data_IF_900858169605
#
_entry.id   IF_900858169605
#
_cell.length_a   1.000
_cell.length_b   1.000
_cell.length_c   1.000
_cell.angle_alpha   90.00
_cell.angle_beta   90.00
_cell.angle_gamma   90.00
#
_symmetry.space_group_name_H-M   'P 1'
#
loop_
_entity.id
_entity.type
_entity.pdbx_description
1 polymer ?
#
# COMPACT_ATOMS: atom_id res chain seq x y z
N UNK A 1 29.17 4.33 -19.51
CA UNK A 1 29.34 5.76 -18.42
C UNK A 1 30.07 6.50 -18.70
N UNK A 2 30.63 7.97 -18.92
CA UNK A 2 32.04 8.15 -18.71
C UNK A 2 32.01 8.75 -17.69
N UNK A 3 33.36 9.21 -16.93
CA UNK A 3 33.49 9.88 -16.17
C UNK A 3 34.20 11.99 -16.81
N UNK A 4 33.56 12.83 -16.53
CA UNK A 4 34.19 13.90 -16.79
C UNK A 4 34.07 15.03 -15.44
N UNK A 5 34.35 16.63 -15.69
CA UNK A 5 34.64 17.53 -15.44
C UNK A 5 33.86 18.58 -15.56
N UNK A 6 32.72 19.14 -14.99
CA UNK A 6 30.88 19.63 -15.83
C UNK A 6 31.16 21.36 -14.92
N UNK A 7 31.64 21.99 -15.85
CA UNK A 7 31.00 23.29 -15.09
C UNK A 7 30.14 23.85 -14.23
N UNK A 8 30.12 24.68 -13.38
CA UNK A 8 28.58 24.48 -12.53
C UNK A 8 27.56 25.35 -13.02
N UNK A 9 28.02 26.30 -14.00
CA UNK A 9 27.01 26.56 -14.92
C UNK A 9 26.43 25.87 -16.09
N UNK A 10 26.74 24.75 -16.37
CA UNK A 10 26.94 24.13 -17.40
C UNK A 10 25.78 22.29 -16.91
N UNK A 11 25.48 22.50 -15.62
CA UNK A 11 24.66 21.64 -14.60
C UNK A 11 23.28 22.24 -14.14
N UNK A 12 22.08 21.51 -14.51
CA UNK A 12 20.99 21.59 -13.90
C UNK A 12 19.70 20.87 -13.32
N UNK A 13 19.22 20.59 -12.34
CA UNK A 13 18.53 19.42 -12.21
C UNK A 13 17.56 18.76 -12.67
N UNK A 14 17.69 17.79 -12.66
CA UNK A 14 16.70 17.16 -13.96
C UNK A 14 15.61 16.65 -13.27
N UNK A 15 14.21 17.22 -14.14
CA UNK A 15 12.96 16.43 -13.50
C UNK A 15 12.89 14.87 -13.04
N UNK A 16 13.72 13.66 -13.59
CA UNK A 16 13.98 13.07 -13.26
C UNK A 16 14.41 12.19 -11.82
N UNK A 17 15.13 13.72 -11.55
CA UNK A 17 16.11 13.50 -9.95
C UNK A 17 15.05 13.76 -8.81
N UNK A 18 14.89 12.31 -8.30
CA UNK A 18 13.97 12.03 -7.09
C UNK A 18 14.32 12.80 -6.30
N UNK A 19 14.79 13.99 -5.76
CA UNK A 19 15.12 15.55 -4.77
C UNK A 19 15.06 16.51 -6.00
N UNK A 20 14.07 16.71 -7.21
CA UNK A 20 13.75 17.80 -8.02
C UNK A 20 12.81 18.89 -7.08
N UNK A 21 12.51 18.58 -6.01
CA UNK A 21 11.33 19.30 -5.35
C UNK A 21 11.25 20.70 -5.18
N UNK A 22 10.27 21.93 -5.11
CA UNK A 22 10.19 23.25 -4.78
C UNK A 22 11.40 23.77 -3.80
N UNK A 23 11.39 22.97 -2.37
CA UNK A 23 12.17 23.31 -1.57
C UNK A 23 13.42 22.56 -1.45
N UNK A 24 14.56 23.19 -1.46
CA UNK A 24 15.95 22.97 -1.88
C UNK A 24 16.77 21.90 -0.63
N UNK A 25 17.00 21.13 -0.76
CA UNK A 25 17.67 20.25 0.68
C UNK A 25 18.58 20.80 1.02
N UNK A 26 18.31 20.37 2.35
CA UNK A 26 19.40 20.74 3.35
C UNK A 26 20.68 20.02 2.85
N UNK A 27 21.64 20.80 2.98
CA UNK A 27 23.17 20.71 2.85
C UNK A 27 24.10 21.46 4.00
N UNK A 28 23.39 21.50 5.53
CA UNK A 28 24.03 22.63 6.67
C UNK A 28 25.70 21.14 7.01
N UNK A 29 24.88 19.60 6.57
CA UNK A 29 25.71 18.74 7.34
C UNK A 29 26.84 18.33 6.39
N UNK A 30 26.51 18.82 5.00
CA UNK A 30 27.67 17.94 4.00
C UNK A 30 28.76 19.31 3.53
N UNK A 31 28.11 20.85 3.99
CA UNK A 31 29.37 21.81 3.75
C UNK A 31 30.16 21.64 4.41
N UNK A 32 30.60 21.45 5.56
CA UNK A 32 32.01 21.58 6.00
C UNK A 32 33.55 20.32 4.96
N UNK A 33 32.30 19.36 4.71
CA UNK A 33 32.93 17.88 4.15
C UNK A 33 33.55 18.86 3.21
N UNK A 34 32.28 19.27 2.07
CA UNK A 34 32.62 20.07 0.66
C UNK A 34 34.12 20.86 0.91
N UNK A 35 33.94 21.76 1.73
CA UNK A 35 34.42 22.82 1.51
C UNK A 35 36.00 22.47 1.61
N UNK A 36 36.30 21.33 2.85
CA UNK A 36 37.68 20.93 2.88
C UNK A 36 38.34 19.91 2.19
N UNK A 37 37.32 19.34 1.10
CA UNK A 37 37.70 18.45 0.27
C UNK A 37 37.10 18.41 -0.91
N UNK A 38 36.42 19.25 -1.63
CA UNK A 38 35.52 19.22 -2.75
C UNK A 38 34.03 18.44 -2.67
N UNK A 39 33.63 18.76 -4.11
CA UNK A 39 32.59 16.99 -4.64
C UNK A 39 33.69 15.60 -5.12
N UNK A 40 33.54 14.73 -3.86
CA UNK A 40 34.66 14.12 -4.30
C UNK A 40 33.48 12.87 -4.92
N UNK A 41 33.13 12.51 -4.64
CA UNK A 41 31.69 11.05 -5.47
C UNK A 41 30.95 12.24 -6.48
N UNK A 42 31.17 11.67 -7.92
CA UNK A 42 31.06 12.17 -8.84
C UNK A 42 29.25 12.31 -8.73
N UNK A 43 28.75 13.37 -9.37
CA UNK A 43 27.12 13.51 -9.63
C UNK A 43 26.85 12.79 -10.77
N UNK A 44 25.40 11.67 -10.83
CA UNK A 44 25.34 11.33 -12.00
C UNK A 44 24.33 12.09 -12.83
N UNK A 45 24.68 12.42 -14.16
CA UNK A 45 24.22 13.42 -15.01
C UNK A 45 24.04 12.62 -16.19
N UNK A 46 23.16 13.18 -17.28
CA UNK A 46 22.47 12.80 -18.54
C UNK A 46 22.74 14.16 -19.84
N UNK A 47 23.16 14.06 -20.84
CA UNK A 47 22.99 15.32 -21.62
C UNK A 47 21.57 15.91 -21.45
N UNK A 48 21.53 17.48 -21.54
CA UNK A 48 20.72 18.41 -21.50
C UNK A 48 20.42 18.42 -22.58
N UNK A 49 18.82 19.66 -23.08
CA UNK A 49 18.44 19.88 -24.54
C UNK A 49 19.46 20.52 -25.42
N UNK A 50 19.87 21.56 -24.30
CA UNK A 50 21.43 22.17 -25.19
C UNK A 50 22.59 21.46 -25.42
N UNK A 51 23.29 21.56 -26.65
CA UNK A 51 24.51 20.32 -26.32
C UNK A 51 25.64 21.43 -25.40
N UNK A 52 26.10 20.32 -24.84
CA UNK A 52 27.15 20.47 -23.75
C UNK A 52 26.73 21.13 -22.13
N UNK A 53 25.30 21.04 -22.41
CA UNK A 53 24.43 21.12 -21.17
C UNK A 53 24.31 20.04 -20.47
N UNK A 54 23.72 19.91 -18.99
CA UNK A 54 23.79 18.34 -18.66
C UNK A 54 22.59 18.73 -17.59
N UNK A 55 22.08 17.27 -17.29
CA UNK A 55 20.98 17.52 -16.06
C UNK A 55 21.50 16.52 -14.95
N UNK A 56 21.49 16.78 -13.91
CA UNK A 56 21.41 16.24 -12.63
C UNK A 56 20.58 14.83 -12.47
N UNK A 57 20.74 13.93 -12.36
CA UNK A 57 19.77 12.57 -12.60
C UNK A 57 19.92 12.49 -10.16
N UNK A 58 21.14 12.05 -10.22
CA UNK A 58 21.53 12.11 -8.69
C UNK A 58 22.25 12.85 -8.28
N UNK A 59 22.48 13.04 -6.81
CA UNK A 59 23.31 14.37 -6.51
C UNK A 59 23.22 15.41 -6.30
N UNK A 60 21.95 15.96 -6.18
CA UNK A 60 21.22 17.56 -6.03
C UNK A 60 21.85 18.00 -4.84
N UNK A 61 22.06 17.30 -3.91
CA UNK A 61 22.55 17.88 -2.23
C UNK A 61 24.01 18.47 -2.77
N UNK A 62 24.69 17.45 -3.18
CA UNK A 62 26.24 17.95 -3.58
C UNK A 62 26.56 19.10 -4.42
N UNK A 63 25.36 18.92 -5.62
CA UNK A 63 25.25 20.31 -6.39
C UNK A 63 25.07 21.58 -5.69
N UNK A 64 23.72 21.65 -4.63
CA UNK A 64 23.23 22.43 -4.05
C UNK A 64 24.75 23.02 -3.34
N UNK A 65 25.16 22.26 -2.45
CA UNK A 65 26.39 22.87 -1.35
C UNK A 65 27.61 23.35 -2.24
N UNK A 66 27.72 23.21 -3.46
CA UNK A 66 28.97 23.26 -4.26
C UNK A 66 28.49 24.88 -4.91
N UNK A 67 27.44 25.06 -5.62
CA UNK A 67 26.74 26.66 -5.61
C UNK A 67 26.91 27.33 -4.85
N UNK A 68 26.56 27.21 -3.63
CA UNK A 68 26.61 28.02 -1.97
C UNK A 68 27.90 28.20 -2.00
N UNK A 69 28.96 26.78 -1.44
CA UNK A 69 30.45 27.33 -1.80
C UNK A 69 30.99 28.49 -2.87
N UNK A 70 30.71 28.15 -4.24
CA UNK A 70 30.93 28.82 -4.84
C UNK A 70 30.48 30.84 -4.94
N UNK A 71 29.13 30.36 -3.97
CA UNK A 71 28.54 32.18 -3.90
C UNK A 71 29.37 32.77 -2.63
N UNK A 72 29.92 31.96 -2.05
CA UNK A 72 30.84 32.46 -0.55
C UNK A 72 31.83 32.56 -1.13
N UNK A 73 32.80 32.12 -1.99
CA UNK A 73 34.15 31.95 -2.11
C UNK A 73 34.65 33.17 -3.42
N UNK A 74 33.10 32.96 -4.65
CA UNK A 74 33.59 33.40 -6.06
C UNK A 74 34.42 32.77 -7.21
N UNK A 75 34.60 31.35 -6.29
CA UNK A 75 35.22 30.47 -7.20
C UNK A 75 34.53 29.31 -7.70
N UNK A 76 33.98 28.88 -8.69
CA UNK A 76 33.18 27.81 -8.93
C UNK A 76 34.37 26.97 -9.98
N UNK A 77 34.74 25.86 -8.90
CA UNK A 77 35.27 24.76 -9.91
C UNK A 77 34.09 24.00 -10.67
N UNK A 78 34.56 23.00 -11.49
CA UNK A 78 34.00 22.28 -12.21
C UNK A 78 33.96 20.76 -11.53
N UNK A 79 32.69 20.38 -11.25
CA UNK A 79 31.83 18.77 -10.99
C UNK A 79 32.60 17.89 -11.24
N UNK A 80 33.02 16.81 -10.46
CA UNK A 80 33.05 15.49 -11.06
C UNK A 80 31.73 14.79 -11.51
N UNK A 81 31.33 14.32 -12.69
CA UNK A 81 30.11 13.97 -13.20
C UNK A 81 30.38 12.82 -13.62
N UNK A 82 29.31 11.94 -13.39
CA UNK A 82 29.54 10.32 -14.70
C UNK A 82 28.59 10.76 -15.25
N UNK A 83 28.84 10.58 -16.48
CA UNK A 83 27.61 11.17 -17.47
C UNK A 83 26.89 9.66 -18.49
N UNK A 84 25.66 9.42 -17.89
CA UNK A 84 25.15 8.27 -18.25
C UNK A 84 25.17 8.63 -20.33
N UNK A 85 25.00 7.34 -20.78
CA UNK A 85 24.39 6.97 -22.10
C UNK A 85 22.92 7.64 -22.36
N UNK A 86 23.14 7.85 -23.56
CA UNK A 86 21.78 8.52 -24.12
C UNK A 86 20.59 7.37 -24.05
N UNK A 87 19.62 8.12 -23.45
CA UNK A 87 18.45 6.99 -22.76
C UNK A 87 17.29 7.94 -22.24
N UNK A 88 16.08 7.22 -22.29
CA UNK A 88 14.96 8.06 -22.09
C UNK A 88 14.35 8.60 -20.42
N UNK A 89 13.48 8.89 -20.10
CA UNK A 89 13.26 9.86 -18.71
C UNK A 89 13.14 8.44 -17.70
N UNK A 90 12.78 7.22 -18.40
CA UNK A 90 12.26 5.85 -17.20
C UNK A 90 13.52 5.60 -17.25
N UNK A 91 15.05 5.89 -17.89
CA UNK A 91 16.17 5.29 -17.96
C UNK A 91 17.23 6.08 -16.51
N UNK A 92 16.50 7.60 -16.89
CA UNK A 92 17.18 8.59 -15.93
C UNK A 92 16.09 8.25 -14.55
N UNK A 93 14.98 7.93 -14.44
CA UNK A 93 14.31 8.15 -13.12
C UNK A 93 14.94 6.72 -12.50
N UNK A 94 15.26 5.81 -13.13
CA UNK A 94 15.65 4.52 -12.47
C UNK A 94 17.23 4.23 -11.73
N UNK A 95 18.03 5.08 -12.85
CA UNK A 95 19.15 5.31 -11.91
C UNK A 95 19.05 6.46 -10.41
N UNK A 96 18.23 7.31 -10.69
CA UNK A 96 18.31 8.49 -9.52
C UNK A 96 17.61 7.22 -8.85
N UNK A 97 16.63 6.69 -8.81
CA UNK A 97 15.60 5.71 -8.11
C UNK A 97 17.10 4.61 -7.14
N UNK A 98 17.90 3.82 -7.60
CA UNK A 98 18.98 3.01 -7.48
C UNK A 98 19.82 3.80 -6.70
N UNK A 99 20.05 5.13 -7.14
CA UNK A 99 21.25 5.48 -5.52
C UNK A 99 20.36 6.29 -4.35
N UNK A 100 19.10 6.02 -4.64
CA UNK A 100 18.11 7.11 -3.25
C UNK A 100 18.19 5.59 -2.65
N UNK A 101 17.65 4.54 -3.03
CA UNK A 101 17.62 3.01 -2.61
C UNK A 101 18.18 2.43 -2.08
N UNK A 102 19.79 2.84 -2.37
CA UNK A 102 20.74 2.21 -1.40
C UNK A 102 20.67 3.28 0.02
N UNK A 103 20.90 4.23 0.02
CA UNK A 103 20.21 4.95 1.24
C UNK A 103 20.17 4.63 2.65
N UNK A 104 20.71 4.78 3.69
CA UNK A 104 19.88 4.27 5.01
C UNK A 104 18.70 5.30 5.42
N UNK A 105 18.63 6.52 4.67
CA UNK A 105 17.61 7.48 5.27
C UNK A 105 16.53 7.96 3.96
N UNK A 106 16.35 6.55 2.79
CA UNK A 106 15.49 7.11 1.71
C UNK A 106 14.10 7.84 2.06
N UNK A 107 13.93 8.59 1.75
CA UNK A 107 12.29 8.91 1.94
C UNK A 107 11.44 8.10 0.79
N UNK A 108 10.67 7.21 2.06
CA UNK A 108 9.52 6.10 1.21
C UNK A 108 8.67 6.41 0.49
N UNK A 109 8.18 7.95 0.95
CA UNK A 109 6.65 8.45 0.06
C UNK A 109 7.54 9.11 -1.37
N UNK A 110 8.66 9.76 -1.31
CA UNK A 110 9.13 9.96 -2.81
C UNK A 110 9.39 8.47 -3.51
N UNK A 111 9.95 7.56 -3.02
CA UNK A 111 10.19 6.53 -3.69
C UNK A 111 8.95 5.91 -4.31
N UNK A 112 7.57 5.60 -3.14
CA UNK A 112 6.66 5.37 -4.41
C UNK A 112 6.00 6.29 -5.21
N UNK A 113 5.96 7.43 -4.98
CA UNK A 113 5.95 8.56 -5.69
C UNK A 113 7.08 8.11 -7.13
N UNK A 114 8.27 7.96 -7.09
CA UNK A 114 9.05 7.31 -7.95
C UNK A 114 8.63 6.25 -8.94
N UNK A 115 8.56 5.16 -8.45
CA UNK A 115 7.85 4.03 -8.82
C UNK A 115 6.52 3.81 -9.60
N UNK A 116 5.58 4.83 -9.10
CA UNK A 116 4.46 5.28 -10.20
C UNK A 116 5.17 6.12 -11.44
N UNK A 117 5.96 7.11 -10.82
CA UNK A 117 6.32 7.65 -12.43
C UNK A 117 6.85 6.78 -13.54
N UNK A 118 7.34 5.81 -13.17
CA UNK A 118 8.42 5.04 -14.21
C UNK A 118 6.62 4.34 -14.70
N UNK A 119 6.04 3.88 -14.45
CA UNK A 119 5.12 3.24 -15.01
C UNK A 119 4.15 4.41 -16.21
N UNK A 120 4.03 5.50 -15.20
CA UNK A 120 3.80 6.62 -16.48
C UNK A 120 5.01 6.70 -17.61
N UNK A 121 5.79 6.59 -17.23
CA UNK A 121 7.02 7.00 -18.47
C UNK A 121 6.98 5.83 -19.37
N UNK A 122 6.16 4.66 -18.86
CA UNK A 122 6.19 3.44 -19.94
C UNK A 122 6.56 2.13 -19.64
N UNK A 123 7.33 2.07 -17.81
CA UNK A 123 8.10 0.56 -17.75
C UNK A 123 6.92 -0.59 -16.68
N UNK A 124 6.76 -1.24 -16.93
CA UNK A 124 5.89 -2.37 -16.41
C UNK A 124 6.17 -3.15 -15.37
N UNK A 125 5.17 -3.48 -14.17
CA UNK A 125 5.70 -3.69 -12.88
C UNK A 125 6.55 -5.02 -13.04
N UNK A 126 6.64 -5.43 -13.96
CA UNK A 126 7.58 -6.67 -14.32
C UNK A 126 9.21 -6.19 -14.44
N UNK A 127 9.31 -5.31 -15.42
CA UNK A 127 10.12 -4.66 -16.12
C UNK A 127 10.97 -3.97 -14.24
N UNK A 128 10.16 -2.74 -13.89
CA UNK A 128 10.59 -2.60 -12.78
C UNK A 128 10.97 -3.60 -11.37
N UNK A 129 10.47 -4.70 -11.24
CA UNK A 129 10.59 -5.78 -10.64
C UNK A 129 12.02 -6.44 -10.77
N UNK A 130 11.89 -6.45 -12.12
CA UNK A 130 13.90 -6.90 -12.84
C UNK A 130 14.75 -6.15 -12.17
N UNK A 131 14.77 -4.70 -12.63
CA UNK A 131 15.52 -3.62 -12.79
C UNK A 131 16.08 -3.51 -11.15
N UNK A 132 14.66 -3.23 -10.32
CA UNK A 132 15.38 -3.28 -8.78
C UNK A 132 15.51 -4.73 -8.01
N UNK A 133 15.54 -5.77 -8.82
CA UNK A 133 15.51 -7.31 -7.90
C UNK A 133 14.45 -7.39 -6.37
N UNK A 134 12.91 -6.63 -7.30
CA UNK A 134 12.26 -6.59 -5.96
C UNK A 134 10.84 -7.98 -6.89
N UNK A 135 10.27 -8.65 -5.47
CA UNK A 135 9.46 -9.61 -6.58
C UNK A 135 8.41 -8.69 -6.94
N UNK A 136 7.51 -9.42 -8.08
CA UNK A 136 6.21 -8.09 -8.04
C UNK A 136 5.14 -7.98 -7.75
N UNK A 137 5.04 -8.80 -6.74
CA UNK A 137 3.89 -8.18 -5.47
C UNK A 137 4.34 -7.38 -4.98
N UNK A 138 6.12 -7.11 -4.44
CA UNK A 138 6.52 -6.35 -4.08
C UNK A 138 6.42 -5.05 -4.75
N UNK A 139 6.40 -4.85 -5.88
CA UNK A 139 6.53 -3.61 -6.48
C UNK A 139 4.69 -3.43 -6.45
N UNK A 140 4.07 -3.91 -6.95
CA UNK A 140 2.48 -3.98 -6.53
C UNK A 140 2.20 -3.09 -5.61
N UNK A 141 2.81 -3.84 -4.44
CA UNK A 141 2.34 -2.86 -2.98
C UNK A 141 2.95 -1.50 -2.90
N UNK A 142 3.99 -1.22 -3.47
CA UNK A 142 4.83 0.05 -3.76
C UNK A 142 4.00 1.45 -4.51
N UNK A 143 3.40 0.23 -5.70
CA UNK A 143 2.34 1.13 -6.80
C UNK A 143 0.96 1.53 -5.83
N UNK A 144 0.63 0.72 -5.17
CA UNK A 144 -0.96 0.45 -4.54
C UNK A 144 -0.88 1.93 -3.61
N UNK A 145 0.40 1.91 -2.80
CA UNK A 145 0.88 3.60 -1.87
C UNK A 145 0.98 4.48 -2.63
N UNK A 146 1.85 4.38 -3.79
CA UNK A 146 2.26 5.33 -4.81
C UNK A 146 0.88 5.88 -5.11
N UNK A 147 -0.55 5.11 -5.29
CA UNK A 147 -1.16 5.58 -6.14
C UNK A 147 -2.85 6.40 -5.36
N UNK A 148 -1.99 6.77 -3.47
CA UNK A 148 -3.03 6.78 -2.99
C UNK A 148 -2.76 8.68 -3.37
N UNK A 149 -4.23 9.07 -2.41
CA UNK A 149 -4.31 10.52 -3.05
C UNK A 149 -3.22 11.34 -2.39
N UNK A 150 -2.64 12.11 -3.17
CA UNK A 150 -1.17 13.10 -2.58
C UNK A 150 -1.41 13.62 -0.93
N UNK A 151 -2.24 14.06 -0.41
CA UNK A 151 -2.30 14.20 1.37
C UNK A 151 -2.46 12.99 2.25
N UNK A 152 -2.70 11.87 1.50
CA UNK A 152 -2.83 10.96 2.15
C UNK A 152 -1.34 10.28 2.51
N UNK A 153 -0.37 10.54 1.14
CA UNK A 153 1.27 10.26 1.13
C UNK A 153 1.78 11.56 2.15
N UNK A 154 1.45 12.72 1.86
CA UNK A 154 1.74 13.60 2.97
C UNK A 154 1.81 13.60 4.49
N UNK A 155 0.42 13.37 4.58
CA UNK A 155 0.21 12.99 6.21
C UNK A 155 1.07 11.71 6.63
N UNK A 156 1.19 10.93 5.92
CA UNK A 156 2.04 9.67 6.29
C UNK A 156 3.62 10.08 6.30
N UNK A 157 4.20 10.96 5.06
CA UNK A 157 5.52 11.75 5.13
C UNK A 157 5.77 12.10 6.80
N UNK A 158 4.38 13.25 7.21
CA UNK A 158 4.64 13.66 8.56
C UNK A 158 4.53 13.46 9.50
N UNK A 159 4.42 11.48 9.67
CA UNK A 159 4.18 10.89 10.70
C UNK A 159 2.74 11.04 11.33
N UNK A 160 1.80 11.76 10.67
CA UNK A 160 0.59 12.19 11.31
C UNK A 160 -0.22 10.80 11.27
N UNK A 161 0.08 9.89 10.01
CA UNK A 161 -0.34 8.40 10.19
C UNK A 161 0.38 7.24 10.11
N UNK A 162 0.26 5.96 11.03
CA UNK A 162 0.87 5.35 11.01
C UNK A 162 0.82 4.52 9.63
N UNK A 163 1.85 3.64 9.25
CA UNK A 163 1.59 2.27 8.09
C UNK A 163 0.62 1.52 8.02
N UNK A 164 -0.27 1.31 9.06
CA UNK A 164 -1.17 0.39 9.05
C UNK A 164 -2.45 1.22 8.30
N UNK A 165 -2.58 2.42 8.95
CA UNK A 165 -3.45 3.25 7.78
C UNK A 165 -3.42 3.61 6.65
N UNK A 166 -2.13 4.13 6.36
CA UNK A 166 -1.81 3.85 5.08
C UNK A 166 -1.92 2.84 4.13
N UNK A 167 -1.60 1.45 4.36
CA UNK A 167 -1.89 0.16 4.12
C UNK A 167 -3.50 -0.25 3.81
N UNK A 168 -4.42 0.53 4.92
CA UNK A 168 -5.75 -0.03 4.65
C UNK A 168 -6.17 1.00 3.90
N UNK A 169 -5.75 2.03 3.42
CA UNK A 169 -6.13 3.21 2.61
C UNK A 169 -6.07 2.47 1.43
N UNK A 170 -5.19 1.80 0.92
CA UNK A 170 -5.13 1.09 -0.44
C UNK A 170 -6.09 0.58 -0.61
N UNK A 171 -6.77 -0.34 0.25
CA UNK A 171 -8.41 -0.86 0.05
C UNK A 171 -9.22 -0.56 -0.09
N UNK A 172 -9.14 0.93 -0.01
CA UNK A 172 -10.04 1.95 -0.92
C UNK A 172 -10.27 2.83 -1.89
N UNK A 173 -11.39 2.82 -2.43
CA UNK A 173 -11.50 3.57 -3.76
C UNK A 173 -11.13 5.34 -3.42
N UNK A 174 -11.12 5.69 -4.40
CA UNK A 174 -10.95 7.50 -4.30
C UNK A 174 -12.20 8.00 -4.04
N UNK A 175 -12.93 7.54 -3.67
CA UNK A 175 -14.21 7.99 -3.30
C UNK A 175 -13.88 8.12 -1.54
N UNK A 176 -13.85 6.95 -1.17
CA UNK A 176 -13.51 6.67 0.24
C UNK A 176 -12.66 7.29 0.69
N UNK A 177 -11.57 6.92 -0.13
CA UNK A 177 -10.32 8.30 0.40
C UNK A 177 -10.78 9.68 0.78
N UNK A 178 -11.37 10.38 0.13
CA UNK A 178 -11.76 11.54 -0.02
C UNK A 178 -12.95 11.35 1.46
N UNK A 179 -13.83 10.60 1.16
CA UNK A 179 -14.45 10.79 2.72
C UNK A 179 -13.69 10.78 3.80
N UNK A 180 -12.96 9.74 3.91
CA UNK A 180 -11.29 9.54 5.11
C UNK A 180 -10.99 10.34 5.12
N UNK A 181 -10.44 11.40 4.42
CA UNK A 181 -9.94 12.52 4.76
C UNK A 181 -10.69 13.75 5.09
N UNK A 182 -12.37 14.05 4.77
CA UNK A 182 -13.12 15.00 5.70
C UNK A 182 -12.73 14.08 6.94
N UNK A 183 -13.12 13.41 7.04
CA UNK A 183 -13.53 12.56 8.66
C UNK A 183 -11.90 13.50 9.45
N UNK A 184 -10.94 13.37 9.17
CA UNK A 184 -10.02 12.89 9.64
C UNK A 184 -9.58 15.25 9.40
N UNK A 185 -10.01 15.81 8.34
CA UNK A 185 -9.95 17.27 8.60
C UNK A 185 -11.00 17.79 9.71
N UNK A 186 -11.84 16.91 10.09
CA UNK A 186 -13.14 17.54 11.44
C UNK A 186 -12.79 17.07 12.42
N UNK A 187 -12.20 18.22 13.08
CA UNK A 187 -11.92 17.89 14.90
C UNK A 187 -12.81 17.67 16.03
N UNK A 188 -14.47 17.06 14.97
CA UNK A 188 -15.32 16.91 15.83
C UNK A 188 -15.67 15.25 15.87
N UNK A 189 -15.19 15.32 14.73
CA UNK A 189 -15.55 13.48 13.80
C UNK A 189 -14.49 12.86 14.28
N UNK A 190 -15.30 11.80 14.62
CA UNK A 190 -14.21 10.05 14.60
C UNK A 190 -13.40 9.87 13.55
N UNK A 191 -12.22 9.91 13.42
CA UNK A 191 -11.51 9.27 12.47
C UNK A 191 -10.66 7.95 12.29
N UNK A 192 -11.27 6.77 12.16
CA UNK A 192 -10.89 5.73 12.17
C UNK A 192 -9.67 5.60 11.39
N UNK A 193 -8.37 5.22 12.04
CA UNK A 193 -6.98 4.49 12.00
C UNK A 193 -6.95 3.51 12.06
N UNK A 194 -5.45 3.22 11.64
CA UNK A 194 -5.30 1.39 12.06
C UNK A 194 -6.14 0.52 11.68
N UNK A 195 -6.44 -0.44 12.94
CA UNK A 195 -7.25 -1.29 12.43
C UNK A 195 -8.29 -1.21 12.33
N UNK A 196 -8.97 -0.38 12.97
CA UNK A 196 -10.42 0.24 13.15
C UNK A 196 -11.00 0.65 11.63
N UNK A 197 -9.48 1.37 11.06
CA UNK A 197 -10.01 1.87 9.52
C UNK A 197 -10.88 0.85 8.79
N UNK A 198 -10.20 -0.65 9.12
CA UNK A 198 -10.64 -1.48 7.80
C UNK A 198 -12.46 -2.24 8.22
N UNK A 199 -13.03 -2.06 9.39
CA UNK A 199 -14.30 -1.60 9.36
C UNK A 199 -15.20 -0.63 9.00
N UNK A 200 -14.45 0.34 9.10
CA UNK A 200 -15.75 1.24 8.18
C UNK A 200 -14.82 1.18 6.75
N UNK A 201 -14.28 0.81 6.37
CA UNK A 201 -14.09 1.35 4.73
C UNK A 201 -14.85 -0.13 4.28
N UNK A 202 -15.11 -1.16 5.11
CA UNK A 202 -15.84 -1.89 4.66
C UNK A 202 -17.83 -2.12 4.87
N UNK A 203 -17.82 -0.94 5.87
CA UNK A 203 -19.42 0.18 6.84
C UNK A 203 -19.65 -1.79 7.43
N UNK A 204 -18.38 -2.19 8.13
CA UNK A 204 -19.32 -3.17 8.91
C UNK A 204 -17.85 -4.32 9.12
N UNK A 205 -18.01 -4.95 9.29
CA UNK A 205 -16.75 -6.22 9.51
C UNK A 205 -16.13 -6.77 7.90
N UNK A 206 -14.97 -6.95 8.05
CA UNK A 206 -14.46 -7.09 6.70
C UNK A 206 -14.41 -8.71 6.24
N UNK A 207 -15.74 -8.75 5.22
CA UNK A 207 -15.75 -10.49 5.24
C UNK A 207 -14.67 -10.96 4.24
N UNK A 208 -13.99 -11.99 4.40
CA UNK A 208 -13.38 -12.38 3.54
C UNK A 208 -14.22 -13.25 3.03
N UNK A 209 -13.28 -13.48 1.29
CA UNK A 209 -13.82 -14.91 0.44
C UNK A 209 -13.87 -16.18 0.86
N UNK A 210 -13.05 -16.27 1.85
CA UNK A 210 -12.44 -17.92 2.76
C UNK A 210 -13.70 -18.11 2.92
N UNK A 211 -14.57 -17.37 3.82
CA UNK A 211 -15.59 -17.69 4.83
C UNK A 211 -17.25 -18.23 3.81
N UNK A 212 -17.60 -17.50 2.30
CA UNK A 212 -18.32 -17.66 1.66
C UNK A 212 -18.71 -19.50 1.32
N UNK A 213 -20.01 -19.54 1.64
CA UNK A 213 -20.82 -20.82 1.98
C UNK A 213 -21.21 -21.33 0.30
N UNK A 214 -21.13 -20.11 -0.80
CA UNK A 214 -20.82 -20.31 -2.12
C UNK A 214 -20.26 -20.08 -2.91
N UNK A 215 -20.51 -19.87 -4.57
CA UNK A 215 -19.39 -19.94 -5.05
C UNK A 215 -19.54 -18.58 -5.57
N UNK A 216 -18.21 -18.07 -5.07
CA UNK A 216 -17.65 -16.75 -4.85
C UNK A 216 -17.61 -16.37 -6.59
N UNK A 217 -17.30 -16.92 -7.53
CA UNK A 217 -16.93 -16.36 -9.04
C UNK A 217 -18.45 -16.50 -9.70
N UNK A 218 -18.89 -17.85 -9.49
CA UNK A 218 -20.79 -17.46 -10.09
C UNK A 218 -21.54 -16.47 -9.42
N UNK A 219 -20.85 -16.07 -8.49
CA UNK A 219 -22.08 -14.80 -7.31
C UNK A 219 -21.60 -13.78 -8.23
N UNK A 220 -20.80 -13.39 -8.76
CA UNK A 220 -20.53 -12.13 -9.53
C UNK A 220 -20.17 -10.53 -8.76
N UNK A 221 -20.29 -11.22 -7.16
CA UNK A 221 -19.51 -10.72 -6.10
C UNK A 221 -18.40 -9.68 -6.30
N UNK A 222 -17.66 -8.10 -6.38
CA UNK A 222 -16.78 -7.88 -6.47
C UNK A 222 -15.69 -8.06 -4.77
N UNK A 223 -14.96 -8.16 -5.55
CA UNK A 223 -13.83 -8.69 -4.79
C UNK A 223 -12.56 -7.47 -4.53
N UNK A 224 -11.90 -7.04 -3.47
CA UNK A 224 -11.19 -6.48 -3.13
C UNK A 224 -9.75 -6.96 -2.40
N UNK A 225 -8.62 -7.18 -3.23
CA UNK A 225 -7.82 -7.87 -2.51
C UNK A 225 -6.43 -7.56 -2.13
N UNK A 226 -5.90 -7.53 -0.36
CA UNK A 226 -5.61 -7.17 0.29
C UNK A 226 -3.54 -7.08 -0.12
N UNK A 227 -3.16 -6.56 -0.93
CA UNK A 227 -1.87 -6.41 -1.26
C UNK A 227 -0.74 -6.58 0.00
N UNK A 228 -1.42 -6.76 0.78
CA UNK A 228 -0.33 -6.28 2.36
C UNK A 228 -0.40 -7.71 2.81
N UNK A 229 -1.61 -8.55 2.44
CA UNK A 229 -2.00 -10.02 3.20
C UNK A 229 -1.94 -10.83 1.78
N UNK A 230 -2.52 -12.07 2.36
CA UNK A 230 -3.72 -13.34 1.47
C UNK A 230 -5.00 -12.85 1.24
N UNK A 231 -5.33 -12.11 2.19
CA UNK A 231 -7.20 -12.07 1.92
C UNK A 231 -7.54 -11.48 0.84
N UNK A 232 -8.42 -12.09 0.65
CA UNK A 232 -9.56 -10.99 -0.55
C UNK A 232 -10.91 -10.97 0.25
N UNK A 233 -11.13 -9.26 0.44
CA UNK A 233 -12.26 -8.90 0.95
C UNK A 233 -13.88 -8.67 0.04
N UNK A 234 -15.08 -9.13 0.56
CA UNK A 234 -15.99 -8.37 -0.13
C UNK A 234 -16.10 -7.03 -0.60
N UNK A 235 -16.21 -6.10 -1.31
CA UNK A 235 -16.47 -5.09 -1.78
C UNK A 235 -18.39 -4.26 -1.05
N UNK A 236 -19.13 -5.29 -0.96
CA UNK A 236 -20.36 -5.11 -0.71
C UNK A 236 -20.72 -6.25 0.82
N UNK A 237 -20.88 -5.78 1.77
CA UNK A 237 -20.99 -6.58 2.86
C UNK A 237 -22.35 -7.34 2.92
N UNK A 238 -23.61 -6.19 2.60
CA UNK A 238 -25.07 -6.72 2.30
C UNK A 238 -24.89 -7.49 1.10
N UNK A 239 -24.38 -7.34 0.01
CA UNK A 239 -24.46 -8.36 -1.07
C UNK A 239 -23.82 -9.77 -0.70
N UNK A 240 -22.36 -9.38 -0.21
CA UNK A 240 -22.49 -11.36 0.36
C UNK A 240 -23.41 -11.69 1.34
N UNK A 241 -24.04 -10.89 2.13
CA UNK A 241 -25.02 -11.70 2.92
C UNK A 241 -26.51 -12.08 2.45
N UNK A 242 -26.63 -11.58 1.31
CA UNK A 242 -27.86 -12.17 0.79
C UNK A 242 -27.82 -13.47 -0.01
N UNK A 243 -26.33 -13.31 -0.19
CA UNK A 243 -25.70 -14.88 -1.20
C UNK A 243 -25.52 -15.65 0.33
N UNK A 244 -24.81 -15.46 1.52
CA UNK A 244 -24.73 -15.95 2.61
C UNK A 244 -26.20 -16.91 3.23
N UNK A 245 -26.92 -15.83 3.44
CA UNK A 245 -28.65 -16.22 4.10
C UNK A 245 -28.76 -17.49 3.22
N UNK A 246 -29.17 -17.28 1.56
CA UNK A 246 -29.61 -18.19 1.10
C UNK A 246 -28.76 -19.28 0.96
N UNK A 247 -27.54 -19.32 1.32
CA UNK A 247 -26.27 -21.09 1.21
C UNK A 247 -27.17 -21.46 2.88
N UNK A 248 -26.69 -20.75 3.54
CA UNK A 248 -27.51 -21.14 5.45
C UNK A 248 -28.54 -21.58 5.15
N UNK A 249 -29.85 -21.37 4.58
CA UNK A 249 -30.90 -21.68 3.98
C UNK A 249 -31.00 -22.84 3.29
N UNK A 250 -30.58 -22.85 2.11
CA UNK A 250 -30.28 -24.34 1.65
C UNK A 250 -29.46 -25.24 2.17
N UNK A 251 -28.85 -25.22 2.85
CA UNK A 251 -27.95 -26.41 4.06
C UNK A 251 -28.92 -26.43 5.20
N UNK A 252 -29.61 -25.73 6.04
CA UNK A 252 -30.45 -26.13 6.62
C UNK A 252 -31.84 -26.95 6.00
N UNK A 253 -32.07 -26.48 4.76
CA UNK A 253 -33.13 -27.33 4.76
C UNK A 253 -32.55 -28.75 4.00
N UNK A 254 -31.65 -29.10 3.34
CA UNK A 254 -30.76 -30.26 3.52
C UNK A 254 -30.79 -31.23 4.81
N UNK A 255 -30.69 -30.90 6.08
CA UNK A 255 -30.00 -31.32 6.95
C UNK A 255 -31.50 -31.60 7.37
N UNK A 256 -32.58 -30.68 7.24
CA UNK A 256 -34.38 -31.36 7.30
C UNK A 256 -34.89 -32.81 6.47
N UNK A 257 -34.37 -32.18 5.40
CA UNK A 257 -34.09 -33.18 4.10
C UNK A 257 -33.92 -34.84 4.40
N UNK A 258 -32.30 -34.57 5.02
CA UNK A 258 -31.57 -35.59 5.68
C UNK A 258 -32.80 -35.96 6.72
N UNK A 259 -33.17 -35.76 7.61
CA UNK A 259 -34.40 -36.57 8.96
C UNK A 259 -33.68 -35.90 10.04
N UNK A 260 -32.89 -34.41 10.37
CA UNK A 260 -32.95 -34.07 11.98
C UNK A 260 -33.78 -33.28 12.21
N UNK A 261 -34.38 -33.50 13.46
CA UNK A 261 -35.43 -33.21 13.67
C UNK A 261 -35.59 -31.44 13.74
N UNK A 262 -34.40 -31.10 14.15
CA UNK A 262 -34.46 -29.28 13.90
C UNK A 262 -33.27 -28.94 13.58
N UNK A 263 -33.07 -27.54 13.08
CA UNK A 263 -31.87 -26.72 12.56
C UNK A 263 -32.14 -25.51 12.97
N UNK A 264 -31.40 -24.97 14.36
CA UNK A 264 -31.54 -23.66 14.85
C UNK A 264 -30.17 -22.92 13.88
N UNK A 265 -30.68 -21.84 13.51
CA UNK A 265 -29.68 -20.57 12.68
C UNK A 265 -29.52 -19.96 14.08
N UNK A 266 -28.27 -19.63 14.69
CA UNK A 266 -28.41 -18.42 15.48
C UNK A 266 -28.39 -17.10 15.41
N UNK A 267 -28.77 -15.96 15.73
CA UNK A 267 -28.63 -14.60 15.85
C UNK A 267 -27.18 -14.00 15.27
N UNK A 268 -27.08 -13.11 14.19
CA UNK A 268 -25.97 -13.18 13.49
C UNK A 268 -24.64 -12.65 14.57
N UNK A 269 -23.81 -12.83 15.21
CA UNK A 269 -22.98 -12.91 15.93
C UNK A 269 -23.04 -13.38 17.99
N UNK A 270 -24.18 -13.96 17.83
CA UNK A 270 -24.74 -14.87 18.96
C UNK A 270 -23.37 -16.24 19.01
N UNK A 271 -22.77 -16.57 19.68
CA UNK A 271 -22.20 -17.83 19.94
C UNK A 271 -22.75 -19.45 20.30
N UNK A 272 -22.68 -20.53 19.56
CA UNK A 272 -22.83 -21.55 20.17
C UNK A 272 -22.49 -21.88 21.54
N UNK A 273 -22.83 -21.90 22.41
CA UNK A 273 -22.51 -22.09 24.09
C UNK A 273 -22.31 -23.83 24.35
N UNK A 274 -21.29 -25.01 24.11
CA UNK A 274 -20.68 -26.11 23.64
C UNK A 274 -21.87 -26.50 25.36
N UNK A 275 -21.00 -25.81 26.37
CA UNK A 275 -21.28 -26.25 27.57
C UNK A 275 -22.95 -26.16 28.31
N UNK A 276 -23.73 -25.52 27.03
CA UNK A 276 -25.02 -25.46 27.37
C UNK A 276 -25.86 -26.57 27.09
N UNK A 277 -25.25 -27.08 26.37
CA UNK A 277 -25.61 -28.37 25.35
C UNK A 277 -25.14 -29.88 25.30
N UNK A 278 -25.96 -30.74 25.69
CA UNK A 278 -25.53 -32.25 25.50
C UNK A 278 -25.43 -33.01 23.48
N UNK A 279 -24.38 -33.80 23.92
CA UNK A 279 -24.33 -34.47 22.01
C UNK A 279 -25.86 -35.50 22.31
N UNK A 280 -26.58 -35.49 21.25
CA UNK A 280 -27.44 -36.71 21.44
C UNK A 280 -27.89 -36.55 19.94
N UNK A 281 -27.72 -37.94 19.45
CA UNK A 281 -28.15 -38.42 17.72
C UNK A 281 -29.47 -37.65 17.29
N UNK A 282 -29.53 -37.95 16.20
CA UNK A 282 -30.28 -37.94 15.61
C UNK A 282 -31.94 -37.98 15.80
N UNK A 283 -31.74 -39.71 16.20
CA UNK A 283 -32.74 -40.51 16.63
C UNK A 283 -33.10 -39.97 18.49
N UNK A 284 -32.33 -39.30 18.73
CA UNK A 284 -32.82 -38.97 20.40
C UNK A 284 -33.04 -37.48 20.71
N UNK A 285 -33.55 -36.79 18.99
CA UNK A 285 -33.86 -35.48 19.17
C UNK A 285 -32.78 -34.57 18.69
N UNK A 286 -31.69 -35.13 18.95
CA UNK A 286 -30.14 -34.11 18.39
C UNK A 286 -31.00 -33.46 16.72
N UNK A 287 -30.38 -31.96 17.01
CA UNK A 287 -31.08 -30.99 16.55
C UNK A 287 -29.10 -30.43 15.73
N UNK A 288 -28.83 -29.52 14.89
CA UNK A 288 -28.52 -28.75 14.36
C UNK A 288 -28.30 -27.10 14.35
N UNK A 289 -27.48 -26.98 15.26
CA UNK A 289 -27.55 -25.25 15.45
C UNK A 289 -26.02 -24.70 14.40
N UNK A 290 -26.52 -23.85 13.74
CA UNK A 290 -25.90 -22.79 13.12
C UNK A 290 -24.88 -21.50 13.53
N UNK A 291 -23.98 -21.34 13.97
CA UNK A 291 -23.57 -20.38 14.56
C UNK A 291 -23.06 -19.55 13.22
N UNK A 292 -23.37 -18.14 13.29
CA UNK A 292 -23.05 -17.27 12.10
C UNK A 292 -22.20 -16.15 12.53
N UNK A 293 -20.82 -15.84 12.29
CA UNK A 293 -19.92 -14.69 13.37
C UNK A 293 -19.73 -13.74 12.29
N UNK A 294 -20.02 -12.25 12.49
CA UNK A 294 -20.26 -10.83 11.97
C UNK A 294 -18.81 -11.19 10.75
N UNK A 295 -18.17 -11.67 10.95
CA UNK A 295 -16.71 -11.97 9.99
C UNK A 295 -16.89 -12.59 8.93
N UNK A 296 -18.71 -13.42 8.47
CA UNK A 296 -18.88 -14.47 7.50
C UNK A 296 -18.79 -15.62 8.23
N UNK A 297 -18.02 -16.10 8.92
CA UNK A 297 -17.57 -17.34 9.37
C UNK A 297 -18.81 -18.38 9.85
N UNK A 298 -19.02 -19.43 8.80
CA UNK A 298 -20.24 -20.44 9.67
C UNK A 298 -20.03 -21.68 9.97
N UNK A 299 -20.74 -21.81 11.29
CA UNK A 299 -20.14 -23.72 11.80
C UNK A 299 -21.56 -24.56 12.30
N UNK A 300 -21.63 -25.33 11.85
CA UNK A 300 -22.60 -26.17 11.72
C UNK A 300 -22.27 -27.23 13.22
N UNK A 301 -22.39 -27.28 13.86
CA UNK A 301 -22.51 -27.89 15.18
C UNK A 301 -23.67 -29.14 15.37
N UNK A 302 -23.15 -30.13 14.63
CA UNK A 302 -24.56 -31.31 14.61
C UNK A 302 -24.41 -31.81 16.24
N UNK A 303 -25.55 -32.63 16.00
CA UNK A 303 -25.94 -33.57 17.29
C UNK A 303 -26.08 -33.22 19.14
N UNK A 304 -26.64 -32.28 18.94
CA UNK A 304 -26.89 -31.10 19.76
C UNK A 304 -28.52 -30.68 20.58
N UNK A 305 -28.22 -31.03 21.82
CA UNK A 305 -29.96 -30.52 22.67
C UNK A 305 -29.35 -29.70 23.29
N UNK A 306 -30.75 -28.76 23.89
CA UNK A 306 -30.28 -27.69 24.92
C UNK A 306 -29.79 -28.34 26.42
N UNK A 307 -29.18 -28.60 26.97
CA UNK A 307 -29.65 -29.32 28.22
C UNK A 307 -29.39 -28.28 29.45
N UNK A 308 -30.29 -27.77 30.11
CA UNK A 308 -30.33 -26.60 31.45
C UNK A 308 -29.99 -27.67 32.40
N UNK A 309 -28.23 -27.25 32.70
CA UNK A 309 -27.83 -28.20 33.98
C UNK A 309 -26.66 -27.09 33.95
N UNK A 310 -26.85 -26.46 34.85
CA UNK A 310 -27.15 -26.29 36.56
C UNK A 310 -28.47 -25.29 36.63
#
# INVERSE_FOLDING_TARGET
MKLDFIDLGKLSISKANMRCAKTLPDVSDILPTLRARGVIVPLLVRPGAVEGDYEIVAGARRYIAARIIARETGEAEPLPCAILEDGDDADALEASLIENVARRDADAVTQWETYTRLVREGRSPADIAVTFGLPEPGVRRILALGNLLPRIRDLHRKDAIDAATVRHLTLASKARQKAWLALFDDGDAWCPTGHQLKDWLFGGAAIKAEHALFNVEASGLALITDLFGEDRYFANSDAFWQHQDAAIAARRDAYLEDGWSDVVVLPRGEHFSVWAHRKAAKRRGGRIYVEVRRSGEVTFHEAYVFSPSF
#
